data_IF_210281123864
#
_entry.id   IF_210281123864
#
_cell.length_a   1.000
_cell.length_b   1.000
_cell.length_c   1.000
_cell.angle_alpha   90.00
_cell.angle_beta   90.00
_cell.angle_gamma   90.00
#
_symmetry.space_group_name_H-M   'P 1'
#
loop_
_entity.id
_entity.type
_entity.pdbx_description
1 polymer ?
#
# COMPACT_ATOMS: atom_id res chain seq x y z
N UNK A 1 1.65 -15.07 -29.39
CA UNK A 1 1.97 -13.79 -30.92
C UNK A 1 1.26 -12.69 -29.94
N UNK A 2 0.58 -12.48 -29.70
CA UNK A 2 -0.16 -11.34 -29.46
C UNK A 2 0.60 -10.46 -27.83
N UNK A 3 0.78 -11.51 -26.95
CA UNK A 3 1.15 -11.06 -25.32
C UNK A 3 2.98 -10.36 -26.36
N UNK A 4 3.67 -11.04 -27.05
CA UNK A 4 4.60 -10.72 -27.61
C UNK A 4 4.60 -8.99 -28.38
N UNK A 5 3.67 -8.83 -29.03
CA UNK A 5 3.73 -7.59 -29.60
C UNK A 5 3.18 -6.56 -28.57
N UNK A 6 2.00 -6.75 -27.35
CA UNK A 6 2.01 -5.95 -26.41
C UNK A 6 3.05 -5.02 -25.54
N UNK A 7 4.14 -6.36 -25.32
CA UNK A 7 5.21 -5.83 -24.35
C UNK A 7 5.86 -5.45 -25.70
N UNK A 8 6.41 -5.53 -26.73
CA UNK A 8 6.96 -4.30 -27.83
C UNK A 8 6.75 -2.65 -27.68
N UNK A 9 4.90 -2.69 -27.74
CA UNK A 9 4.57 -1.36 -27.29
C UNK A 9 4.64 -0.88 -25.94
N UNK A 10 4.59 -1.75 -25.13
CA UNK A 10 4.79 -1.23 -24.04
C UNK A 10 6.45 -0.83 -23.31
N UNK A 11 7.37 -1.33 -23.96
CA UNK A 11 8.45 -0.86 -24.09
C UNK A 11 9.11 0.54 -24.71
N UNK A 12 8.25 0.33 -26.18
CA UNK A 12 8.52 0.94 -26.95
C UNK A 12 7.89 2.17 -26.60
N UNK A 13 6.80 2.68 -25.87
CA UNK A 13 6.38 3.55 -25.47
C UNK A 13 7.15 4.40 -23.93
N UNK A 14 7.87 3.05 -22.83
CA UNK A 14 8.92 3.44 -21.97
C UNK A 14 10.27 4.54 -22.38
N UNK A 15 10.28 4.17 -23.74
CA UNK A 15 11.60 4.08 -24.76
C UNK A 15 10.68 5.94 -25.03
N UNK A 16 10.43 6.38 -25.67
CA UNK A 16 9.78 7.32 -26.06
C UNK A 16 9.76 8.37 -25.13
N UNK A 17 9.05 7.92 -23.77
CA UNK A 17 8.52 8.08 -22.64
C UNK A 17 10.11 8.67 -22.27
N UNK A 18 11.29 7.98 -22.08
CA UNK A 18 12.39 8.34 -21.64
C UNK A 18 13.21 9.29 -22.46
N UNK A 19 13.19 8.85 -24.25
CA UNK A 19 13.63 9.71 -24.81
C UNK A 19 13.16 11.35 -24.88
N UNK A 20 11.71 11.32 -25.07
CA UNK A 20 11.14 13.04 -24.89
C UNK A 20 11.72 13.72 -23.75
N UNK A 21 11.74 13.22 -22.51
CA UNK A 21 12.59 13.60 -20.90
C UNK A 21 13.93 13.91 -21.26
N UNK A 22 15.23 12.98 -22.01
CA UNK A 22 16.11 13.45 -22.34
C UNK A 22 16.62 14.48 -23.47
N UNK A 23 15.39 14.63 -24.20
CA UNK A 23 15.80 15.70 -25.26
C UNK A 23 14.73 16.69 -24.60
N UNK A 24 14.14 16.78 -23.78
CA UNK A 24 13.38 17.91 -22.92
C UNK A 24 14.86 18.54 -22.07
N UNK A 25 15.38 17.60 -21.74
CA UNK A 25 16.09 18.54 -20.38
C UNK A 25 17.65 18.96 -21.11
N UNK A 26 18.28 18.10 -22.32
CA UNK A 26 19.11 18.23 -23.35
C UNK A 26 18.80 20.04 -24.26
N UNK A 27 17.34 20.43 -24.25
CA UNK A 27 17.45 21.46 -25.21
C UNK A 27 16.99 22.74 -23.57
N UNK A 28 16.95 22.62 -22.65
CA UNK A 28 16.38 23.93 -22.03
C UNK A 28 17.10 23.60 -20.25
N UNK A 29 17.70 24.48 -20.11
CA UNK A 29 18.11 24.15 -18.36
C UNK A 29 17.15 24.78 -17.54
N UNK A 30 15.88 25.39 -18.16
CA UNK A 30 14.89 25.61 -17.35
C UNK A 30 14.15 23.82 -17.47
N UNK A 31 14.24 23.30 -18.06
CA UNK A 31 13.72 21.59 -17.81
C UNK A 31 14.24 20.86 -17.00
N UNK A 32 15.60 20.96 -17.25
CA UNK A 32 16.41 20.49 -16.46
C UNK A 32 16.62 20.39 -15.26
N UNK A 33 16.76 21.84 -14.82
CA UNK A 33 16.50 22.36 -13.46
C UNK A 33 14.76 22.15 -12.80
N UNK A 34 13.79 22.06 -13.27
CA UNK A 34 12.25 22.13 -12.40
C UNK A 34 12.67 20.34 -12.56
N UNK A 35 12.69 19.24 -14.05
CA UNK A 35 12.62 17.87 -14.31
C UNK A 35 14.03 16.86 -14.10
N UNK A 36 14.98 17.22 -13.89
CA UNK A 36 15.95 16.70 -13.63
C UNK A 36 16.61 16.26 -14.77
N UNK A 37 17.58 14.80 -14.63
CA UNK A 37 18.39 14.58 -16.19
C UNK A 37 18.36 13.40 -15.83
N UNK A 38 18.08 12.61 -17.24
CA UNK A 38 17.83 10.91 -16.58
C UNK A 38 18.98 10.25 -16.44
N UNK A 39 20.17 10.60 -17.40
CA UNK A 39 21.30 10.57 -16.65
C UNK A 39 22.15 10.55 -15.58
N UNK A 40 21.55 11.97 -14.84
CA UNK A 40 21.98 12.06 -14.02
C UNK A 40 21.18 11.09 -12.61
N UNK A 41 19.86 10.98 -13.26
CA UNK A 41 19.04 10.37 -12.74
C UNK A 41 19.60 9.00 -12.25
N UNK A 42 19.77 8.32 -12.98
CA UNK A 42 20.68 6.93 -13.20
C UNK A 42 21.83 6.58 -12.31
N UNK A 43 22.49 7.87 -12.99
CA UNK A 43 23.86 7.92 -12.17
C UNK A 43 24.07 8.10 -10.89
N UNK A 44 22.93 8.53 -9.74
CA UNK A 44 22.75 8.53 -8.38
C UNK A 44 22.07 7.31 -8.16
N UNK A 45 21.15 7.05 -8.74
CA UNK A 45 20.54 5.39 -8.25
C UNK A 45 21.73 4.41 -8.60
N UNK A 46 23.27 4.95 -9.24
CA UNK A 46 24.19 3.81 -9.03
C UNK A 46 25.01 3.96 -7.94
N UNK A 47 25.20 5.02 -8.08
CA UNK A 47 25.79 5.79 -6.56
C UNK A 47 25.57 5.17 -4.75
N UNK A 48 24.41 5.55 -4.96
CA UNK A 48 23.40 4.86 -3.81
C UNK A 48 23.52 3.47 -3.64
N UNK A 49 23.53 2.84 -4.61
CA UNK A 49 23.14 1.06 -4.37
C UNK A 49 24.65 0.20 -4.25
N UNK A 50 26.11 1.04 -5.46
CA UNK A 50 27.10 0.24 -5.86
C UNK A 50 28.32 1.26 -4.90
N UNK A 51 28.21 2.77 -5.22
CA UNK A 51 29.41 2.98 -4.83
C UNK A 51 29.75 3.82 -2.98
N UNK A 52 28.36 4.29 -3.02
CA UNK A 52 28.23 5.02 -1.72
C UNK A 52 27.64 4.23 -0.33
N UNK A 53 26.91 3.13 -1.27
CA UNK A 53 26.16 1.92 -0.83
C UNK A 53 25.30 2.82 0.52
N UNK A 54 24.84 3.73 0.48
CA UNK A 54 24.11 4.25 1.55
C UNK A 54 22.76 4.48 1.89
N UNK A 55 22.21 3.87 0.50
CA UNK A 55 20.69 3.80 0.83
C UNK A 55 20.44 2.74 1.66
N UNK A 56 21.09 1.62 2.23
CA UNK A 56 20.23 0.40 2.39
C UNK A 56 19.45 0.50 3.52
N UNK A 57 20.80 1.17 4.56
CA UNK A 57 19.93 2.16 5.80
C UNK A 57 18.70 2.65 5.79
N UNK A 58 18.35 3.46 4.94
CA UNK A 58 16.78 4.03 4.19
C UNK A 58 16.24 3.79 3.92
N UNK A 59 16.30 2.57 3.25
CA UNK A 59 15.29 1.79 2.46
C UNK A 59 15.09 0.33 3.37
N UNK A 60 15.89 -0.08 4.43
CA UNK A 60 15.52 -0.80 5.45
C UNK A 60 14.27 -0.42 6.38
N UNK A 61 14.63 1.03 6.42
CA UNK A 61 13.50 1.72 8.11
C UNK A 61 12.36 1.89 7.25
N UNK A 62 12.45 2.54 5.63
CA UNK A 62 11.01 2.58 4.83
C UNK A 62 10.16 0.92 4.71
N UNK A 63 10.87 0.41 4.74
CA UNK A 63 10.20 -1.46 4.51
C UNK A 63 9.68 -1.98 5.60
N UNK A 64 10.81 -1.93 6.74
CA UNK A 64 10.00 -2.04 8.13
C UNK A 64 9.00 -0.90 8.61
N UNK A 65 8.72 0.26 8.48
CA UNK A 65 7.76 0.84 8.85
C UNK A 65 6.47 0.23 7.99
N UNK A 66 6.94 0.62 6.34
CA UNK A 66 5.62 0.21 5.96
C UNK A 66 4.92 -1.89 6.34
N UNK A 67 5.83 -2.71 6.28
CA UNK A 67 5.53 -3.94 7.14
C UNK A 67 4.71 -3.49 8.48
N UNK A 68 5.50 -3.32 9.03
CA UNK A 68 4.57 -3.00 10.74
C UNK A 68 3.46 -2.19 10.17
N UNK A 69 3.10 -1.04 9.87
CA UNK A 69 2.15 -0.73 9.85
C UNK A 69 0.90 -1.60 8.53
N UNK A 70 1.77 -2.21 8.01
CA UNK A 70 0.42 -3.16 7.29
C UNK A 70 0.46 -4.16 7.91
N UNK A 71 0.94 -5.32 8.70
CA UNK A 71 0.35 -6.02 9.51
C UNK A 71 -0.30 -5.35 10.54
N UNK A 72 0.22 -4.79 11.47
CA UNK A 72 -0.92 -3.91 12.54
C UNK A 72 -2.07 -3.60 11.99
N UNK A 73 -2.33 -2.55 10.59
CA UNK A 73 -3.23 -2.34 10.28
C UNK A 73 -4.26 -3.23 9.78
N UNK A 74 -3.50 -4.20 8.88
CA UNK A 74 -4.68 -5.66 8.71
C UNK A 74 -4.97 -6.37 9.87
N UNK A 75 -4.16 -6.37 11.36
CA UNK A 75 -4.54 -7.21 12.37
C UNK A 75 -6.00 -6.56 13.28
N UNK A 76 -6.14 -5.21 13.20
CA UNK A 76 -6.49 -4.32 13.65
C UNK A 76 -8.32 -4.41 13.03
N UNK A 77 -7.93 -3.95 11.49
CA UNK A 77 -8.49 -4.01 10.57
C UNK A 77 -9.88 -4.51 10.76
N UNK A 78 -9.37 -5.85 10.64
CA UNK A 78 -10.15 -7.63 10.64
C UNK A 78 -10.66 -7.72 11.78
N UNK A 79 -10.18 -7.49 13.36
CA UNK A 79 -10.26 -7.80 14.36
C UNK A 79 -11.76 -7.10 14.85
N UNK A 80 -11.47 -5.03 14.38
CA UNK A 80 -12.51 -4.84 14.73
C UNK A 80 -13.90 -4.83 13.32
N UNK A 81 -13.67 -5.16 12.85
CA UNK A 81 -14.08 -5.04 10.92
C UNK A 81 -15.56 -6.31 11.75
N UNK A 82 -14.70 -7.08 11.78
CA UNK A 82 -15.23 -8.60 12.64
C UNK A 82 -16.40 -8.25 13.83
N UNK A 83 -15.29 -8.03 14.94
CA UNK A 83 -16.24 -7.53 16.08
C UNK A 83 -17.84 -6.37 15.73
N UNK A 84 -17.18 -5.22 14.89
CA UNK A 84 -18.59 -4.70 14.44
C UNK A 84 -19.45 -5.49 13.70
N UNK A 85 -19.06 -6.31 13.04
CA UNK A 85 -20.27 -6.86 11.93
C UNK A 85 -21.00 -7.36 12.26
N UNK A 86 -20.58 -8.22 13.53
CA UNK A 86 -21.02 -9.29 14.75
C UNK A 86 -21.82 -8.63 15.64
N UNK A 87 -21.70 -7.48 15.88
CA UNK A 87 -22.65 -7.14 17.20
C UNK A 87 -23.07 -5.55 16.63
N UNK A 88 -24.92 -6.11 16.03
CA UNK A 88 -25.71 -5.17 15.26
C UNK A 88 -25.33 -3.64 16.27
N UNK A 89 -25.57 -3.54 17.86
CA UNK A 89 -26.06 -2.59 18.41
C UNK A 89 -24.35 -1.95 18.45
N UNK A 90 -23.17 -2.21 18.78
CA UNK A 90 -22.17 -1.27 18.76
C UNK A 90 -21.57 -0.88 17.36
N UNK A 91 -22.35 -1.78 16.30
CA UNK A 91 -22.19 -0.95 14.91
C UNK A 91 -22.90 0.15 14.68
N UNK A 92 -24.36 0.45 15.05
CA UNK A 92 -25.43 1.34 14.76
C UNK A 92 -24.78 2.57 15.63
N UNK A 93 -24.02 2.12 16.68
CA UNK A 93 -23.74 3.54 18.20
C UNK A 93 -21.99 4.14 16.97
N UNK A 94 -21.31 3.22 16.82
CA UNK A 94 -20.11 3.39 16.13
C UNK A 94 -20.33 3.76 14.70
N UNK A 95 -21.17 4.01 14.08
CA UNK A 95 -21.04 3.83 12.80
C UNK A 95 -20.67 5.43 12.24
N UNK A 96 -21.60 6.42 13.13
CA UNK A 96 -21.45 7.69 12.63
C UNK A 96 -19.90 8.17 12.99
N UNK A 97 -19.26 7.49 13.88
CA UNK A 97 -18.19 7.91 14.22
C UNK A 97 -16.46 7.38 13.31
N UNK A 98 -16.90 6.12 13.06
CA UNK A 98 -16.16 5.72 11.89
C UNK A 98 -16.11 6.81 10.31
N UNK A 99 -17.65 6.78 10.08
CA UNK A 99 -17.73 7.15 8.84
C UNK A 99 -16.97 9.19 8.67
N UNK A 100 -16.96 9.53 10.10
CA UNK A 100 -16.19 10.85 10.32
C UNK A 100 -14.57 10.27 10.38
N UNK A 101 -14.47 9.20 11.46
CA UNK A 101 -12.91 9.38 10.95
C UNK A 101 -12.53 8.83 9.40
N UNK A 102 -12.69 7.68 9.02
CA UNK A 102 -12.63 7.70 7.30
C UNK A 102 -12.29 8.96 6.88
N UNK A 103 -13.37 10.32 6.48
CA UNK A 103 -13.80 11.04 5.84
C UNK A 103 -12.38 12.11 6.26
N UNK A 104 -11.66 11.99 7.47
CA UNK A 104 -10.39 13.05 7.80
C UNK A 104 -9.67 12.89 7.03
N UNK A 105 -8.91 13.75 6.42
CA UNK A 105 -8.09 14.08 5.74
C UNK A 105 -6.51 13.70 6.86
N UNK A 106 -6.00 12.13 6.40
CA UNK A 106 -4.84 11.07 7.68
C UNK A 106 -3.44 11.62 7.55
N UNK A 107 -3.29 12.48 6.39
CA UNK A 107 -1.99 12.98 6.38
C UNK A 107 -1.75 14.41 7.66
N UNK A 108 -2.93 15.14 7.96
CA UNK A 108 -2.75 16.29 8.80
C UNK A 108 -2.15 15.53 10.00
N UNK A 109 -2.65 14.05 10.17
CA UNK A 109 -2.22 13.69 11.35
C UNK A 109 -0.69 13.28 11.54
N UNK A 110 0.32 13.10 10.34
CA UNK A 110 1.51 13.45 10.34
C UNK A 110 2.27 14.19 11.30
N UNK A 111 2.15 15.06 12.32
CA UNK A 111 2.61 16.55 12.70
C UNK A 111 2.18 15.72 14.27
N UNK A 112 1.06 15.70 14.50
CA UNK A 112 0.55 15.07 15.45
C UNK A 112 1.54 13.44 16.23
N UNK A 113 1.46 12.84 15.10
CA UNK A 113 2.41 11.45 15.58
C UNK A 113 3.89 11.74 15.54
N UNK A 114 4.00 12.48 14.96
CA UNK A 114 5.65 13.16 15.50
C UNK A 114 5.31 13.89 16.58
N UNK A 115 4.59 14.31 17.09
CA UNK A 115 4.59 15.17 18.31
C UNK A 115 4.44 14.17 19.66
N UNK A 116 3.79 13.02 19.66
CA UNK A 116 3.15 11.72 20.68
C UNK A 116 4.22 10.32 20.67
N UNK A 117 5.06 9.93 19.30
CA UNK A 117 5.87 8.91 18.94
C UNK A 117 7.03 9.55 18.64
N UNK A 118 7.47 10.79 18.33
CA UNK A 118 8.95 11.76 18.19
C UNK A 118 9.26 10.90 16.65
N UNK A 119 10.73 11.68 15.88
CA UNK A 119 11.03 11.27 14.91
C UNK A 119 11.30 9.81 14.82
N UNK A 120 10.69 8.98 15.26
CA UNK A 120 11.12 7.55 15.19
C UNK A 120 10.35 6.80 13.94
N UNK A 121 10.54 5.38 14.13
CA UNK A 121 9.94 4.23 13.37
C UNK A 121 8.21 4.78 13.74
N UNK A 122 7.59 4.80 14.79
CA UNK A 122 6.61 4.46 15.42
C UNK A 122 5.70 6.06 15.04
N UNK A 123 5.91 7.01 14.68
CA UNK A 123 4.73 7.79 14.22
C UNK A 123 4.43 7.68 12.64
N UNK A 124 5.66 7.25 11.85
CA UNK A 124 5.45 6.95 10.45
C UNK A 124 4.13 5.54 10.81
N UNK A 125 4.70 4.24 11.20
CA UNK A 125 3.75 3.59 11.30
C UNK A 125 2.70 3.91 11.86
N UNK A 126 2.18 4.42 13.02
CA UNK A 126 1.09 5.06 13.38
C UNK A 126 0.21 5.93 12.27
N UNK A 127 0.89 6.50 11.35
CA UNK A 127 0.57 7.25 10.03
C UNK A 127 -0.22 5.92 8.91
N UNK A 128 0.66 5.43 9.07
CA UNK A 128 0.42 4.26 7.46
C UNK A 128 -0.80 3.50 8.51
N UNK A 129 -0.37 2.89 9.67
CA UNK A 129 -1.66 1.82 10.08
C UNK A 129 -3.05 2.48 9.91
N UNK A 130 -3.63 3.77 10.60
CA UNK A 130 -4.49 4.64 10.23
C UNK A 130 -4.96 4.48 8.81
N UNK A 131 -3.83 4.53 7.60
CA UNK A 131 -4.49 4.37 6.45
C UNK A 131 -5.21 2.77 6.02
N UNK A 132 -4.05 1.37 6.65
CA UNK A 132 -4.44 0.36 6.01
C UNK A 132 -5.48 0.05 6.73
N UNK A 133 -5.15 0.12 8.26
CA UNK A 133 -6.81 -0.22 9.00
C UNK A 133 -8.35 0.19 8.63
N UNK A 134 -8.70 1.33 7.95
CA UNK A 134 -9.87 1.72 7.64
C UNK A 134 -10.17 0.88 6.49
N UNK A 135 -9.39 0.89 5.57
CA UNK A 135 -9.53 -0.23 4.28
C UNK A 135 -9.69 -1.59 4.59
N UNK A 136 -8.83 -2.20 5.82
CA UNK A 136 -9.16 -3.50 5.59
C UNK A 136 -10.82 -3.20 6.40
N UNK A 137 -10.79 -2.68 7.35
CA UNK A 137 -12.03 -2.72 8.48
C UNK A 137 -13.35 -2.57 7.51
N UNK A 138 -13.44 -1.54 6.54
CA UNK A 138 -14.58 -1.61 5.96
C UNK A 138 -14.77 -2.80 4.68
N UNK A 139 -13.39 -3.38 4.65
CA UNK A 139 -13.64 -4.63 3.68
C UNK A 139 -14.35 -5.53 4.35
N UNK A 140 -13.82 -5.87 5.32
CA UNK A 140 -14.12 -7.18 6.69
C UNK A 140 -15.46 -7.11 7.09
N UNK A 141 -15.61 -5.88 7.42
CA UNK A 141 -17.64 -5.33 7.73
C UNK A 141 -18.15 -5.57 6.80
N UNK A 142 -18.09 -5.20 5.68
CA UNK A 142 -19.01 -5.32 4.69
C UNK A 142 -18.99 -7.01 4.45
N UNK A 143 -17.94 -7.63 3.94
CA UNK A 143 -17.90 -8.93 3.79
C UNK A 143 -18.70 -10.04 4.52
N UNK A 144 -18.36 -9.69 5.75
CA UNK A 144 -19.23 -10.42 6.83
C UNK A 144 -20.91 -10.56 6.93
N UNK A 145 -20.90 -9.02 6.73
CA UNK A 145 -22.37 -8.69 6.08
C UNK A 145 -23.42 -8.91 5.05
N UNK A 146 -22.72 -9.19 3.93
CA UNK A 146 -23.05 -9.67 2.98
C UNK A 146 -23.19 -11.59 3.25
N UNK A 147 -22.81 -11.85 4.01
CA UNK A 147 -22.64 -13.64 3.84
C UNK A 147 -24.40 -13.54 3.52
N UNK A 148 -24.49 -14.48 3.18
CA UNK A 148 -26.25 -15.25 2.10
C UNK A 148 -26.70 -15.17 3.49
N UNK A 149 -28.06 -15.11 4.02
CA UNK A 149 -29.16 -15.72 4.92
C UNK A 149 -28.87 -17.03 4.70
N UNK A 150 -29.35 -17.27 3.76
CA UNK A 150 -29.08 -18.97 3.05
C UNK A 150 -27.85 -20.17 3.75
N UNK A 151 -26.99 -19.39 3.10
CA UNK A 151 -25.65 -19.77 3.88
C UNK A 151 -25.77 -20.14 5.65
N UNK A 152 -26.48 -19.01 5.94
CA UNK A 152 -26.46 -19.33 7.25
C UNK A 152 -27.21 -20.63 7.86
N UNK A 153 -28.49 -20.03 7.04
CA UNK A 153 -29.42 -20.89 7.88
C UNK A 153 -29.22 -22.44 7.40
N UNK A 154 -28.84 -22.81 6.65
CA UNK A 154 -27.65 -23.97 6.07
C UNK A 154 -27.03 -24.60 7.13
N UNK A 155 -26.01 -23.86 7.49
CA UNK A 155 -25.26 -24.34 8.64
C UNK A 155 -25.51 -24.46 9.58
N UNK A 156 -26.26 -23.44 9.96
CA UNK A 156 -27.97 -24.43 11.26
C UNK A 156 -28.60 -24.94 11.32
N UNK A 157 -29.22 -25.51 10.13
CA UNK A 157 -29.51 -26.88 9.95
C UNK A 157 -28.60 -27.77 10.25
N UNK A 158 -27.23 -27.50 9.79
CA UNK A 158 -26.55 -28.77 9.58
C UNK A 158 -25.83 -28.86 11.12
N UNK A 159 -26.15 -28.04 12.38
CA UNK A 159 -26.07 -28.30 13.43
C UNK A 159 -24.62 -26.95 14.12
N UNK A 160 -24.72 -26.25 13.40
CA UNK A 160 -23.72 -25.23 13.67
C UNK A 160 -23.95 -24.47 14.52
N UNK A 161 -23.73 -24.53 15.87
CA UNK A 161 -23.92 -23.13 17.17
C UNK A 161 -22.87 -22.28 16.61
N UNK A 162 -22.85 -20.81 17.25
CA UNK A 162 -22.29 -20.01 17.30
C UNK A 162 -20.91 -19.89 16.73
N UNK A 163 -20.00 -20.48 17.66
CA UNK A 163 -18.77 -21.19 17.05
C UNK A 163 -18.68 -21.51 15.95
N UNK A 164 -19.29 -22.97 15.73
CA UNK A 164 -19.46 -23.49 14.37
C UNK A 164 -19.49 -22.28 12.91
N UNK A 165 -20.61 -21.50 13.31
CA UNK A 165 -20.87 -20.40 12.48
C UNK A 165 -19.62 -19.31 12.41
N UNK A 166 -19.08 -19.12 13.26
CA UNK A 166 -17.77 -18.28 13.24
C UNK A 166 -16.48 -18.88 12.68
N UNK A 167 -16.02 -20.11 12.60
CA UNK A 167 -15.04 -20.78 12.11
C UNK A 167 -15.29 -20.90 10.62
N UNK A 168 -16.55 -21.47 10.51
CA UNK A 168 -16.67 -21.95 9.10
C UNK A 168 -17.74 -20.71 8.24
N UNK A 169 -18.06 -19.97 8.60
CA UNK A 169 -18.78 -18.94 7.32
C UNK A 169 -18.03 -17.74 7.93
N UNK A 170 -18.14 -17.18 9.22
CA UNK A 170 -18.00 -15.54 9.09
C UNK A 170 -16.70 -15.45 9.37
N UNK A 171 -15.72 -16.40 9.29
CA UNK A 171 -14.04 -15.48 9.33
C UNK A 171 -13.32 -16.62 7.83
N UNK A 172 -13.61 -17.51 7.34
CA UNK A 172 -13.19 -17.84 5.77
C UNK A 172 -14.23 -16.74 4.95
N UNK A 173 -14.83 -16.39 5.23
CA UNK A 173 -15.99 -15.26 4.42
C UNK A 173 -14.57 -13.62 4.97
N UNK A 174 -15.01 -12.86 5.75
CA UNK A 174 -13.63 -12.18 6.46
C UNK A 174 -12.52 -12.37 5.51
N UNK A 175 -11.66 -13.38 5.42
CA UNK A 175 -10.49 -13.21 4.76
C UNK A 175 -10.29 -13.65 4.04
N UNK A 176 -11.53 -14.01 2.99
CA UNK A 176 -11.60 -13.10 1.54
C UNK A 176 -11.50 -12.47 1.14
N UNK A 177 -12.32 -11.36 1.77
CA UNK A 177 -12.23 -9.71 1.60
C UNK A 177 -10.88 -8.73 2.17
N UNK A 178 -10.18 -9.34 2.67
CA UNK A 178 -9.17 -9.67 3.29
C UNK A 178 -8.06 -9.52 2.33
N UNK A 179 -7.70 -10.88 1.80
CA UNK A 179 -6.96 -10.88 0.92
C UNK A 179 -7.38 -9.76 -0.40
N UNK A 180 -8.56 -9.70 -0.61
CA UNK A 180 -8.90 -8.32 -1.47
C UNK A 180 -8.15 -7.29 -1.66
N UNK A 181 -8.53 -6.93 -0.52
CA UNK A 181 -7.87 -5.88 0.23
C UNK A 181 -6.37 -5.63 0.29
N UNK A 182 -5.43 -6.55 0.10
CA UNK A 182 -3.80 -6.73 0.21
C UNK A 182 -3.16 -5.74 -0.33
N UNK A 183 -3.41 -5.93 -2.00
CA UNK A 183 -3.01 -5.25 -3.11
C UNK A 183 -2.89 -3.38 -2.29
N UNK A 184 -3.90 -3.42 -1.87
CA UNK A 184 -4.48 -1.83 -1.93
C UNK A 184 -4.04 -1.22 -0.13
N UNK A 185 -4.03 -2.36 0.53
CA UNK A 185 -3.27 -2.05 1.44
C UNK A 185 -1.98 -2.12 2.00
N UNK A 186 -1.13 -2.93 1.00
CA UNK A 186 0.44 -2.75 1.39
C UNK A 186 1.05 -1.90 0.41
N UNK A 187 0.10 -1.00 -0.84
CA UNK A 187 0.01 0.41 -1.20
C UNK A 187 0.08 1.64 -0.79
N UNK A 188 -1.17 1.42 0.70
CA UNK A 188 -1.30 2.75 1.82
C UNK A 188 -0.67 2.55 2.69
N UNK A 189 0.20 1.45 2.75
CA UNK A 189 1.34 0.94 4.36
C UNK A 189 2.66 1.88 3.59
N UNK A 190 2.79 1.55 2.28
CA UNK A 190 4.20 1.93 1.54
C UNK A 190 3.80 3.95 1.59
N UNK A 191 2.94 3.94 0.97
CA UNK A 191 2.54 5.90 1.12
C UNK A 191 2.43 6.22 2.05
N UNK A 192 1.76 5.72 3.18
CA UNK A 192 1.87 6.39 4.54
C UNK A 192 3.23 6.06 5.47
N UNK A 193 3.88 5.47 4.91
CA UNK A 193 5.36 5.02 5.17
C UNK A 193 5.99 6.43 4.97
N UNK A 194 6.13 6.35 3.88
CA UNK A 194 7.11 7.27 3.10
C UNK A 194 6.49 8.40 2.90
N UNK A 195 4.77 9.16 3.00
CA UNK A 195 4.68 10.50 3.59
C UNK A 195 4.68 10.78 5.15
N UNK A 196 4.94 9.97 5.91
CA UNK A 196 5.28 9.81 7.35
C UNK A 196 6.51 10.81 7.39
N UNK A 197 8.07 10.00 6.45
CA UNK A 197 8.89 9.75 6.48
C UNK A 197 9.17 11.55 5.78
N UNK A 198 8.51 12.03 4.53
CA UNK A 198 8.80 13.18 4.12
C UNK A 198 8.31 14.29 5.45
N UNK A 199 7.34 14.50 5.93
CA UNK A 199 7.14 15.27 6.74
C UNK A 199 8.10 15.40 8.13
N UNK A 200 8.21 14.50 8.63
CA UNK A 200 8.98 14.65 9.71
C UNK A 200 10.09 13.19 10.12
N UNK A 201 10.76 12.97 9.44
CA UNK A 201 12.10 11.61 10.20
C UNK A 201 13.27 12.20 9.99
N UNK A 202 14.24 11.46 10.83
CA UNK A 202 15.64 11.46 10.38
C UNK A 202 16.00 10.45 9.69
N UNK A 203 15.12 9.80 8.85
CA UNK A 203 15.95 8.05 8.22
C UNK A 203 14.70 8.22 6.86
N UNK A 204 14.82 7.26 6.24
CA UNK A 204 13.91 6.58 5.63
C UNK A 204 14.35 7.11 3.83
N UNK A 205 14.16 6.59 3.23
CA UNK A 205 14.00 6.84 1.65
C UNK A 205 13.43 8.50 0.91
N UNK A 206 11.89 8.37 2.06
CA UNK A 206 11.64 9.56 1.70
C UNK A 206 12.07 11.03 2.75
N UNK A 207 12.43 10.57 3.30
CA UNK A 207 13.94 11.89 4.14
C UNK A 207 14.93 12.36 3.19
N UNK A 208 15.68 11.15 2.98
CA UNK A 208 16.44 11.61 1.32
C UNK A 208 15.68 12.20 0.42
N UNK A 209 14.51 12.34 0.49
CA UNK A 209 13.58 12.92 -0.84
C UNK A 209 13.51 14.56 -0.46
N UNK A 210 13.26 14.93 0.59
CA UNK A 210 12.80 15.80 1.28
C UNK A 210 14.25 16.67 1.64
N UNK A 211 15.47 15.84 1.84
CA UNK A 211 16.76 16.71 1.98
C UNK A 211 17.38 16.90 0.45
N UNK A 212 16.75 16.18 -0.49
CA UNK A 212 17.88 16.98 -2.11
C UNK A 212 16.61 17.65 -2.37
N UNK A 213 15.05 17.68 -2.10
CA UNK A 213 14.14 18.85 -2.16
C UNK A 213 14.59 20.49 -1.41
N UNK A 214 14.89 20.21 -0.59
CA UNK A 214 15.43 21.35 0.62
C UNK A 214 16.77 21.97 0.16
N UNK A 215 17.91 21.54 -0.65
CA UNK A 215 18.80 21.79 -1.67
C UNK A 215 18.84 21.95 -2.95
N UNK A 216 17.63 21.92 -3.64
CA UNK A 216 17.17 22.11 -5.35
C UNK A 216 17.88 21.00 -6.00
N UNK A 217 18.58 19.41 -5.47
CA UNK A 217 18.72 18.74 -5.93
C UNK A 217 17.34 17.59 -6.65
N UNK A 218 17.49 17.82 -7.72
CA UNK A 218 16.51 17.50 -8.36
C UNK A 218 16.63 15.67 -8.62
N UNK A 219 17.85 15.77 -9.41
CA UNK A 219 17.86 14.69 -9.90
C UNK A 219 17.91 13.62 -8.77
N UNK A 220 18.09 13.72 -7.37
CA UNK A 220 18.23 13.01 -6.25
C UNK A 220 16.68 13.02 -6.16
N UNK A 221 16.05 13.89 -5.75
CA UNK A 221 14.49 13.83 -5.91
C UNK A 221 14.07 12.71 -6.48
N UNK A 222 14.54 12.50 -7.69
CA UNK A 222 13.52 11.51 -9.16
C UNK A 222 14.40 10.52 -8.71
N UNK A 223 15.53 10.38 -8.11
CA UNK A 223 16.03 8.80 -8.08
C UNK A 223 15.19 8.29 -6.80
N UNK A 224 14.95 8.90 -5.70
CA UNK A 224 14.11 8.72 -4.78
C UNK A 224 12.88 8.10 -5.17
N UNK A 225 12.01 9.17 -6.10
CA UNK A 225 10.59 8.26 -6.86
C UNK A 225 10.66 7.18 -7.50
N UNK A 226 12.22 7.33 -8.28
CA UNK A 226 12.16 5.86 -9.06
C UNK A 226 12.76 4.42 -8.32
N UNK A 227 13.38 4.73 -7.08
CA UNK A 227 13.77 3.54 -6.23
C UNK A 227 12.65 3.62 -5.34
N UNK A 228 11.48 4.04 -5.05
CA UNK A 228 10.40 3.96 -3.75
C UNK A 228 9.28 3.41 -5.09
N UNK A 229 9.18 3.77 -6.50
CA UNK A 229 8.46 2.81 -7.38
C UNK A 229 8.95 1.83 -7.50
N UNK A 230 10.13 1.39 -7.93
CA UNK A 230 10.62 -0.13 -8.21
C UNK A 230 9.86 -0.70 -6.97
N UNK A 231 10.21 -0.48 -4.87
CA UNK A 231 9.82 -0.93 -4.27
C UNK A 231 8.86 -1.30 -3.98
N UNK A 232 7.64 -0.18 -4.38
CA UNK A 232 6.43 -0.64 -4.67
C UNK A 232 5.48 -1.67 -5.09
N UNK A 233 6.50 -1.57 -6.85
CA UNK A 233 6.29 -2.63 -7.24
C UNK A 233 6.40 -4.23 -6.86
N UNK A 234 7.75 -4.14 -6.42
CA UNK A 234 8.58 -5.44 -5.61
C UNK A 234 7.41 -5.83 -4.74
N UNK A 235 6.58 -5.04 -3.71
CA UNK A 235 6.18 -5.27 -2.59
C UNK A 235 4.87 -5.90 -3.11
N UNK A 236 3.62 -5.28 -4.12
CA UNK A 236 2.98 -5.51 -4.76
C UNK A 236 2.82 -7.07 -5.29
N UNK A 237 3.95 -7.47 -6.01
CA UNK A 237 4.35 -8.40 -6.76
C UNK A 237 4.16 -9.46 -5.36
N UNK A 238 5.28 -9.04 -4.49
CA UNK A 238 5.01 -10.23 -2.95
C UNK A 238 3.59 -10.20 -2.74
N UNK A 239 2.79 -9.70 -2.11
CA UNK A 239 1.52 -9.44 -2.14
C UNK A 239 1.12 -10.64 -3.34
N UNK A 240 0.84 -10.59 -3.95
CA UNK A 240 0.46 -11.13 -5.32
C UNK A 240 0.84 -12.76 -5.28
N UNK A 241 1.90 -13.19 -5.01
CA UNK A 241 2.70 -14.40 -4.73
C UNK A 241 2.23 -14.89 -3.45
N UNK A 242 1.78 -13.70 -2.31
CA UNK A 242 1.42 -14.61 -1.45
C UNK A 242 -0.11 -14.84 -1.28
N UNK A 243 -1.24 -14.52 -2.08
CA UNK A 243 -2.23 -14.30 -2.03
C UNK A 243 -2.81 -15.52 -2.61
N UNK A 244 -1.55 -16.11 -3.81
CA UNK A 244 -1.60 -17.24 -4.97
C UNK A 244 -1.60 -17.98 -4.21
N UNK A 245 -0.86 -18.14 -3.13
CA UNK A 245 -0.15 -19.18 -2.16
C UNK A 245 -1.21 -19.43 -1.58
N UNK A 246 -1.93 -18.48 -0.97
CA UNK A 246 -2.39 -18.84 0.18
C UNK A 246 -4.27 -18.70 0.13
N UNK A 247 -4.85 -19.03 -1.48
CA UNK A 247 -5.60 -18.69 -1.57
C UNK A 247 -6.33 -20.23 -2.97
N UNK A 248 -5.61 -20.77 -2.69
CA UNK A 248 -5.76 -21.83 -3.54
C UNK A 248 -7.07 -22.57 -3.57
N UNK A 249 -7.93 -22.30 -2.61
CA UNK A 249 -9.31 -22.75 -2.47
C UNK A 249 -10.18 -21.61 -3.15
N UNK A 250 -9.92 -20.66 -3.58
CA UNK A 250 -10.91 -19.97 -4.20
C UNK A 250 -10.41 -19.59 -5.60
N UNK A 251 -12.08 -20.82 -6.63
CA UNK A 251 -11.56 -20.58 -8.43
C UNK A 251 -11.15 -19.64 -8.82
N UNK A 252 -10.27 -19.58 -9.91
CA UNK A 252 -9.46 -18.64 -10.41
C UNK A 252 -11.10 -18.16 -11.51
N UNK A 253 -11.41 -16.80 -11.57
CA UNK A 253 -12.04 -16.30 -11.89
C UNK A 253 -11.19 -15.96 -13.62
N UNK A 254 -10.99 -17.29 -14.22
CA UNK A 254 -10.11 -17.57 -15.64
C UNK A 254 -10.94 -17.54 -16.54
N UNK A 255 -12.47 -17.39 -16.46
CA UNK A 255 -13.64 -16.95 -17.62
C UNK A 255 -14.00 -16.55 -18.34
N UNK A 256 -13.86 -14.77 -17.57
CA UNK A 256 -14.55 -13.60 -18.12
C UNK A 256 -13.29 -12.72 -18.82
N UNK A 257 -12.34 -13.27 -18.95
CA UNK A 257 -11.45 -12.04 -20.00
C UNK A 257 -11.04 -12.73 -21.62
N UNK A 258 -11.69 -13.68 -21.60
CA UNK A 258 -11.96 -14.58 -23.42
C UNK A 258 -12.81 -13.91 -23.93
N UNK A 259 -13.84 -13.06 -23.77
CA UNK A 259 -15.34 -12.50 -24.50
C UNK A 259 -15.42 -10.95 -24.79
N UNK A 260 -14.19 -10.53 -24.80
CA UNK A 260 -14.04 -9.08 -25.32
C UNK A 260 -12.97 -8.83 -25.60
#
# INVERSE_FOLDING_TARGET
MKHFKFRIWQIGLLALFIAGWYLGSASSDTFAFFFGQPVAVALRIWRWFVTDADIYGHLGVTLIETLLAFVIGTVAGLVVGLWLALVPFASRVLDPYLKAANAMPRVILAPIFGLWFGLGIWSKVALAVTLVFFIVFFNVYQGVREVSPVVLDNARILGADRRGLMRHVYVPSAMSWVFSSLHSSVGLAFVGAVVGEYLGSASGVGYLILQAEGVFVVDTVFAGIVVLTFCALVLDWLVGVSERTLMKWRPTSGGQAEQL
#
